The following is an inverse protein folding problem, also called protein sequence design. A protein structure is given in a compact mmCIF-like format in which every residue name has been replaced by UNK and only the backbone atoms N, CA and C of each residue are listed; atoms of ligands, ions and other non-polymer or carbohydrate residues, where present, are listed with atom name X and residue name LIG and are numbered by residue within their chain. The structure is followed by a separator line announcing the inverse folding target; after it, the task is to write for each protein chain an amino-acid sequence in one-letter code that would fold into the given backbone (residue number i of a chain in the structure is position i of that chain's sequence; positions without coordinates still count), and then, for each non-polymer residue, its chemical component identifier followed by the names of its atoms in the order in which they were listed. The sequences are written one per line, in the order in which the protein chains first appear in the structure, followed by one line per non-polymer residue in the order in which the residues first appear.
data_IF_886485346797
#
_entry.id   IF_886485346797
#
_cell.length_a   1.000
_cell.length_b   1.000
_cell.length_c   1.000
_cell.angle_alpha   90.00
_cell.angle_beta   90.00
_cell.angle_gamma   90.00
#
_symmetry.space_group_name_H-M   'P 1'
#
loop_
_entity.id
_entity.type
_entity.pdbx_description
1 polymer ?
#
# COMPACT_ATOMS: atom_id res chain seq x y z
N UNK A 1 -33.95 -13.62 -3.72
CA UNK A 1 -33.03 -12.84 -3.02
C UNK A 1 -32.28 -13.70 -2.97
N UNK A 2 -31.77 -13.55 -4.46
CA UNK A 2 -29.89 -14.28 -4.79
C UNK A 2 -29.19 -13.69 -5.68
N UNK A 3 -29.52 -12.38 -5.56
CA UNK A 3 -28.24 -11.42 -6.47
C UNK A 3 -27.43 -10.59 -4.86
N UNK A 4 -27.41 -10.43 -3.72
CA UNK A 4 -27.00 -10.02 -2.56
C UNK A 4 -25.60 -11.50 -2.17
N UNK A 5 -26.17 -12.73 -2.16
CA UNK A 5 -25.08 -13.30 -1.56
C UNK A 5 -23.85 -13.82 -3.02
N UNK A 6 -24.39 -14.07 -4.30
CA UNK A 6 -23.39 -13.99 -5.18
C UNK A 6 -22.39 -12.91 -5.48
N UNK A 7 -22.87 -11.60 -4.56
CA UNK A 7 -21.88 -10.17 -4.43
C UNK A 7 -20.96 -10.31 -3.76
N UNK A 8 -21.45 -10.66 -2.65
CA UNK A 8 -20.64 -11.00 -1.37
C UNK A 8 -19.56 -12.01 -1.47
N UNK A 9 -20.03 -13.01 -1.63
CA UNK A 9 -18.81 -14.19 -2.25
C UNK A 9 -17.78 -13.47 -3.22
N UNK A 10 -18.36 -13.28 -4.27
CA UNK A 10 -17.21 -12.49 -5.51
C UNK A 10 -16.17 -11.13 -4.28
N UNK A 11 -16.88 -10.39 -3.40
CA UNK A 11 -15.85 -8.96 -2.77
C UNK A 11 -15.07 -10.05 -2.06
N UNK A 12 -15.21 -11.58 -1.29
CA UNK A 12 -14.56 -12.06 -0.18
C UNK A 12 -13.02 -12.78 -1.15
N UNK A 13 -13.54 -12.73 -2.60
CA UNK A 13 -12.25 -13.69 -3.24
C UNK A 13 -11.54 -12.64 -3.62
N UNK A 14 -12.20 -11.29 -3.97
CA UNK A 14 -11.46 -10.33 -4.52
C UNK A 14 -10.56 -9.62 -3.29
N UNK A 15 -10.94 -9.38 -2.33
CA UNK A 15 -10.26 -9.10 -1.25
C UNK A 15 -8.91 -10.06 -0.85
N UNK A 16 -9.84 -11.64 -0.62
CA UNK A 16 -8.41 -12.59 -0.55
C UNK A 16 -7.47 -12.62 -1.94
N UNK A 17 -7.71 -11.72 -3.40
CA UNK A 17 -6.81 -12.24 -4.29
C UNK A 17 -5.93 -10.54 -3.67
N UNK A 18 -6.71 -9.64 -3.33
CA UNK A 18 -5.43 -8.46 -3.08
C UNK A 18 -4.82 -8.55 -2.13
N UNK A 19 -5.12 -9.36 -1.03
CA UNK A 19 -4.31 -9.69 0.47
C UNK A 19 -3.39 -10.57 -0.52
N UNK A 20 -3.40 -11.64 -1.40
CA UNK A 20 -1.99 -12.39 -2.08
C UNK A 20 -1.38 -11.47 -2.99
N UNK A 21 -1.58 -10.74 -3.54
CA UNK A 21 -1.04 -10.17 -4.23
C UNK A 21 -0.07 -8.61 -3.56
N UNK A 22 -0.86 -8.10 -1.96
CA UNK A 22 -0.24 -7.41 -1.37
C UNK A 22 1.07 -8.03 -1.57
N UNK A 23 1.57 -9.08 -0.90
CA UNK A 23 2.57 -9.38 -0.15
C UNK A 23 3.62 -9.15 -1.20
N UNK A 24 3.98 -9.74 -2.55
CA UNK A 24 4.64 -9.75 -3.84
C UNK A 24 5.06 -8.52 -3.96
N UNK A 25 4.02 -7.61 -4.00
CA UNK A 25 4.24 -6.05 -3.92
C UNK A 25 4.90 -5.18 -2.98
N UNK A 26 5.00 -5.55 -1.90
CA UNK A 26 5.60 -5.13 -1.08
C UNK A 26 7.32 -5.57 -1.17
N UNK A 27 7.52 -6.82 -1.50
CA UNK A 27 8.35 -6.81 -1.87
C UNK A 27 9.01 -6.57 -3.19
N UNK A 28 8.46 -6.43 -3.78
CA UNK A 28 8.47 -5.75 -5.42
C UNK A 28 9.24 -4.28 -5.64
N UNK A 29 7.72 -3.17 -4.82
CA UNK A 29 8.40 -2.01 -4.06
C UNK A 29 8.91 -1.71 -3.55
N UNK A 30 9.60 -2.55 -2.24
CA UNK A 30 10.71 -2.42 -1.17
C UNK A 30 11.96 -2.47 -1.60
N UNK A 31 12.50 -3.28 -2.24
CA UNK A 31 13.81 -3.31 -3.08
C UNK A 31 14.00 -2.27 -3.72
N UNK A 32 13.46 -0.94 -4.41
CA UNK A 32 13.99 0.24 -5.07
C UNK A 32 14.87 0.85 -3.93
N UNK A 33 13.62 1.17 -2.84
CA UNK A 33 14.13 1.87 -1.53
C UNK A 33 15.58 1.36 -1.00
N UNK A 34 15.33 0.36 -0.77
CA UNK A 34 16.46 -0.49 0.05
C UNK A 34 18.06 -0.68 -0.61
N UNK A 35 17.73 -0.55 -2.53
CA UNK A 35 18.71 -0.23 -2.75
C UNK A 35 19.19 1.29 -2.52
N UNK A 36 18.52 2.22 -2.90
CA UNK A 36 18.63 3.67 -2.43
C UNK A 36 19.12 3.70 -1.66
N UNK A 37 18.57 3.13 -0.03
CA UNK A 37 19.80 3.63 1.06
C UNK A 37 21.02 2.53 1.16
N UNK A 38 21.54 1.04 0.46
CA UNK A 38 22.53 0.61 0.47
C UNK A 38 23.76 1.65 -0.89
N UNK A 39 22.67 2.31 -1.53
CA UNK A 39 23.86 2.80 -2.27
C UNK A 39 24.15 4.67 -1.87
N UNK A 40 23.28 4.86 -0.33
CA UNK A 40 23.80 6.33 0.39
C UNK A 40 24.62 5.81 1.70
N UNK A 41 24.64 4.31 1.58
CA UNK A 41 25.42 4.12 2.26
C UNK A 41 24.98 4.18 4.13
N UNK A 42 23.37 4.24 4.35
CA UNK A 42 22.78 4.09 5.59
C UNK A 42 22.33 3.09 5.99
N UNK A 43 22.13 2.73 7.56
CA UNK A 43 22.30 1.28 8.32
C UNK A 43 20.86 0.75 7.63
N UNK A 44 21.32 -0.44 7.55
CA UNK A 44 20.20 -1.61 6.97
C UNK A 44 18.82 -1.48 7.65
N UNK A 45 18.63 -1.13 8.87
CA UNK A 45 17.07 -1.17 9.18
C UNK A 45 16.39 0.10 8.69
N UNK A 46 17.35 1.56 7.91
CA UNK A 46 16.47 2.51 7.18
C UNK A 46 15.68 1.80 6.01
N UNK A 47 16.95 0.15 5.38
CA UNK A 47 15.68 0.04 3.94
C UNK A 47 14.57 -1.13 4.56
N UNK A 48 14.46 -1.49 5.75
CA UNK A 48 13.03 -2.33 6.23
C UNK A 48 12.11 -1.11 6.48
N UNK A 49 12.88 0.25 7.23
CA UNK A 49 11.55 0.91 6.92
C UNK A 49 11.28 1.46 6.59
N UNK A 50 12.21 2.20 5.38
CA UNK A 50 11.49 3.41 4.44
C UNK A 50 11.28 2.88 3.50
N UNK A 51 11.36 1.22 3.38
CA UNK A 51 11.14 0.72 1.83
C UNK A 51 9.43 -0.25 2.30
N UNK A 52 9.69 -0.32 3.54
CA UNK A 52 7.83 -0.50 3.59
C UNK A 52 6.92 0.56 3.59
N UNK A 53 7.52 1.65 4.21
CA UNK A 53 6.60 3.39 3.63
C UNK A 53 6.57 3.51 2.35
N UNK A 54 7.50 3.17 1.43
CA UNK A 54 6.99 3.52 0.36
C UNK A 54 6.90 2.51 -0.76
N UNK A 55 6.55 1.44 -0.35
CA UNK A 55 6.28 0.34 -1.03
C UNK A 55 4.52 -0.10 -0.58
N UNK A 56 4.12 0.61 0.46
CA UNK A 56 2.48 0.88 0.87
C UNK A 56 1.97 1.80 -0.29
N UNK A 57 2.15 3.01 -0.87
CA UNK A 57 1.59 3.45 -1.63
C UNK A 57 1.27 3.22 -3.13
N UNK A 58 2.36 2.83 -3.49
CA UNK A 58 2.39 2.05 -4.53
C UNK A 58 1.68 0.01 -4.74
N UNK A 59 1.31 -0.56 -3.58
CA UNK A 59 0.43 -2.11 -3.69
C UNK A 59 -0.56 -0.95 -3.53
N UNK A 60 -1.20 -0.13 -2.93
CA UNK A 60 -2.28 0.68 -2.66
C UNK A 60 -3.04 0.69 -4.12
N UNK A 61 -2.04 1.52 -4.92
CA UNK A 61 -2.39 2.26 -6.26
C UNK A 61 -2.82 0.98 -7.84
N UNK A 62 -1.65 0.00 -6.94
CA UNK A 62 -1.96 -1.33 -8.02
C UNK A 62 -3.31 -2.05 -7.11
N UNK A 63 -3.48 -2.15 -6.10
CA UNK A 63 -5.06 -2.97 -5.73
C UNK A 63 -6.25 -2.07 -6.26
N UNK A 64 -5.94 -0.79 -5.83
CA UNK A 64 -7.24 -0.21 -6.32
C UNK A 64 -7.12 -0.09 -8.00
N UNK A 65 -6.34 -0.21 -8.41
CA UNK A 65 -6.81 -0.18 -9.81
C UNK A 65 -7.03 -1.51 -10.37
N UNK A 66 -6.81 -2.57 -9.57
CA UNK A 66 -7.45 -4.08 -10.12
C UNK A 66 -8.84 -4.23 -9.36
N UNK A 67 -9.10 -3.79 -8.18
CA UNK A 67 -10.79 -3.75 -7.76
C UNK A 67 -11.38 -2.62 -8.69
N UNK A 68 -10.77 -1.83 -9.43
CA UNK A 68 -11.49 -1.05 -9.84
C UNK A 68 -11.91 -1.66 -11.71
N UNK A 69 -10.92 -2.43 -12.18
CA UNK A 69 -10.55 -2.96 -13.30
C UNK A 69 -12.11 -4.23 -13.33
N UNK A 70 -11.88 -5.02 -12.04
CA UNK A 70 -12.60 -6.30 -11.46
C UNK A 70 -14.07 -5.97 -11.91
N UNK A 71 -14.15 -4.57 -11.09
CA UNK A 71 -16.07 -4.68 -10.25
C UNK A 71 -16.47 -3.58 -11.29
N UNK A 72 -15.89 -2.68 -12.02
CA UNK A 72 -16.09 -1.33 -12.17
C UNK A 72 -16.62 -0.50 -11.65
N UNK A 73 -17.16 1.16 -12.16
CA UNK A 73 -17.18 2.17 -10.74
C UNK A 73 -18.25 1.86 -10.33
N UNK A 74 -19.50 1.31 -10.83
CA UNK A 74 -20.32 1.16 -10.24
C UNK A 74 -20.67 0.24 -9.24
N UNK A 75 -20.13 -0.71 -9.05
CA UNK A 75 -20.00 -1.86 -7.54
C UNK A 75 -18.66 -1.54 -6.79
N UNK A 76 -17.79 -0.50 -7.23
CA UNK A 76 -16.95 -0.31 -6.26
C UNK A 76 -17.49 0.12 -4.77
N UNK A 77 -18.46 1.08 -4.94
CA UNK A 77 -18.71 1.66 -3.87
C UNK A 77 -19.78 0.64 -2.87
N UNK A 78 -19.91 -0.04 -3.83
CA UNK A 78 -20.76 -1.23 -2.45
C UNK A 78 -19.74 -2.54 -2.08
N UNK A 79 -18.63 -2.22 -2.98
CA UNK A 79 -17.65 -3.05 -2.40
C UNK A 79 -16.92 -2.52 -1.39
N UNK A 80 -16.33 -0.75 -1.22
CA UNK A 80 -16.19 -0.62 0.08
C UNK A 80 -17.19 -0.13 1.01
N UNK A 81 -18.42 0.03 0.86
CA UNK A 81 -19.67 -0.33 1.99
C UNK A 81 -19.21 -1.51 2.96
N UNK A 82 -18.90 -2.98 1.69
CA UNK A 82 -18.98 -4.32 2.53
C UNK A 82 -17.86 -4.21 2.99
N UNK A 83 -16.60 -3.64 2.86
CA UNK A 83 -15.41 -3.82 3.32
C UNK A 83 -15.15 -3.33 4.52
N UNK A 84 -15.96 -1.66 5.02
CA UNK A 84 -15.63 -1.29 5.76
C UNK A 84 -17.29 -1.67 7.10
N UNK A 85 -18.40 -2.74 6.51
CA UNK A 85 -18.62 -3.30 7.20
C UNK A 85 -18.02 -4.70 8.19
N UNK A 86 -17.36 -5.47 6.90
CA UNK A 86 -16.31 -6.41 7.13
C UNK A 86 -14.63 -6.07 7.90
N UNK A 87 -14.79 -4.92 8.47
CA UNK A 87 -13.54 -4.30 8.91
C UNK A 87 -12.25 -5.26 9.60
N UNK A 88 -13.34 -6.13 10.26
CA UNK A 88 -12.35 -6.88 11.44
C UNK A 88 -11.70 -8.38 10.65
N UNK A 89 -11.85 -8.53 9.47
CA UNK A 89 -11.16 -9.24 9.07
C UNK A 89 -10.24 -9.43 7.88
N UNK A 90 -10.96 -8.14 6.89
CA UNK A 90 -10.76 -7.81 5.65
C UNK A 90 -10.17 -6.67 5.27
N UNK A 91 -10.63 -6.08 6.67
CA UNK A 91 -10.75 -4.62 6.55
C UNK A 91 -9.09 -3.55 6.76
N UNK A 92 -7.96 -4.26 7.31
CA UNK A 92 -6.76 -3.48 8.06
C UNK A 92 -5.87 -2.67 6.74
N UNK A 93 -5.74 -2.85 5.51
CA UNK A 93 -5.20 -2.26 4.86
C UNK A 93 -6.04 -1.60 3.59
N UNK A 94 -7.32 -1.60 3.83
CA UNK A 94 -8.63 -1.18 2.78
C UNK A 94 -9.87 -0.05 3.21
N UNK A 95 -9.17 0.73 4.07
CA UNK A 95 -9.97 1.67 4.28
C UNK A 95 -10.08 2.97 3.42
N UNK A 96 -11.09 3.13 3.08
CA UNK A 96 -11.48 3.95 2.36
C UNK A 96 -10.05 5.38 2.01
N UNK A 97 -10.17 5.75 3.29
CA UNK A 97 -8.50 6.65 3.22
C UNK A 97 -7.60 6.33 2.56
N UNK A 98 -7.21 5.39 2.44
CA UNK A 98 -6.53 4.79 1.23
C UNK A 98 -6.53 5.24 -0.34
N UNK A 99 -7.55 5.46 -0.56
CA UNK A 99 -7.80 5.54 -1.50
C UNK A 99 -7.11 7.28 -2.28
N UNK A 100 -7.53 8.26 -1.46
CA UNK A 100 -6.59 9.34 -1.47
C UNK A 100 -5.52 9.84 -1.80
N UNK A 101 -5.55 10.03 -2.94
CA UNK A 101 -3.81 10.21 -3.82
C UNK A 101 -2.66 11.45 -2.67
N UNK A 102 -3.74 12.08 -2.18
CA UNK A 102 -3.21 13.26 -1.18
C UNK A 102 -2.43 12.14 -0.25
N UNK A 103 -3.09 11.12 0.43
CA UNK A 103 -2.17 10.02 1.17
C UNK A 103 -0.73 9.10 0.49
N UNK A 104 -1.28 8.90 -0.33
CA UNK A 104 -0.43 8.07 -1.06
C UNK A 104 1.21 9.08 -1.76
N UNK A 105 0.39 10.17 -2.24
CA UNK A 105 1.73 11.26 -2.88
C UNK A 105 2.36 11.43 -0.49
N UNK A 106 1.66 11.82 0.32
CA UNK A 106 1.89 11.88 1.50
C UNK A 106 3.10 10.94 2.11
N UNK A 107 2.89 9.68 1.69
CA UNK A 107 3.83 8.36 2.11
C UNK A 107 5.18 8.34 1.14
N UNK A 108 4.49 9.10 -0.07
CA UNK A 108 6.09 8.99 -1.10
C UNK A 108 6.61 9.81 -0.91
N UNK A 109 6.51 11.17 -0.33
CA UNK A 109 7.06 12.53 0.20
C UNK A 109 7.39 11.87 1.57
N UNK A 110 6.49 11.73 2.44
CA UNK A 110 7.77 10.85 3.86
C UNK A 110 8.61 9.92 3.76
N UNK A 111 8.52 9.30 2.78
CA UNK A 111 9.69 7.78 2.31
C UNK A 111 11.15 8.82 1.83
N UNK A 112 10.42 9.55 1.07
CA UNK A 112 11.96 10.62 0.64
C UNK A 112 12.50 11.47 1.60
N UNK A 113 11.71 12.06 2.46
CA UNK A 113 12.07 12.85 3.70
C UNK A 113 12.95 12.23 4.26
N UNK A 114 12.77 10.91 4.82
CA UNK A 114 12.92 10.00 5.47
C UNK A 114 14.38 9.82 4.76
N UNK A 115 14.78 9.10 3.68
CA UNK A 115 16.14 8.93 2.89
C UNK A 115 16.67 10.30 3.03
N UNK A 116 16.31 11.42 3.11
CA UNK A 116 16.97 13.12 2.56
C UNK A 116 17.85 13.25 4.11
N UNK A 117 16.93 13.12 5.27
CA UNK A 117 16.56 13.61 6.56
C UNK A 117 17.81 12.25 7.12
N UNK A 118 17.86 10.87 6.85
CA UNK A 118 18.90 9.86 6.50
C UNK A 118 20.54 10.03 6.06
N UNK A 119 20.33 11.26 4.78
CA UNK A 119 21.42 11.42 4.26
C UNK A 119 21.69 12.78 5.10
N UNK A 120 21.46 13.77 5.06
CA UNK A 120 21.54 15.02 5.87
C UNK A 120 22.60 14.46 7.31
N UNK A 121 21.69 13.70 8.54
CA UNK A 121 22.45 13.38 9.48
C UNK A 121 23.58 12.67 9.44
N UNK A 122 23.84 11.29 8.63
CA UNK A 122 24.89 11.10 8.08
C UNK A 122 26.04 11.91 7.42
N UNK A 123 25.95 13.00 7.21
CA UNK A 123 26.83 13.65 6.94
C UNK A 123 27.46 15.28 7.93
N UNK A 124 26.24 15.31 8.34
CA UNK A 124 26.17 15.91 9.66
C UNK A 124 27.18 15.33 11.28
N UNK A 125 27.21 13.87 11.13
CA UNK A 125 27.95 13.47 11.57
C UNK A 125 29.56 13.08 11.32
N UNK A 126 29.75 13.09 9.84
CA UNK A 126 31.37 13.16 9.75
C UNK A 126 31.97 14.28 9.79
N UNK A 127 31.22 15.90 9.89
CA UNK A 127 31.99 16.71 9.84
C UNK A 127 32.68 17.09 11.25
#
# INVERSE_FOLDING_TARGET
MTSREHAESNYRRISLINWFIAVPLLILFGWPYAYLVTFVGLPRWFAYGGGFVFALPMIMTLIHGHVTMALGYAQRDYYYKWLLKNRRSHGLFFHSAFVSTRFRLGLIYASGALLVGGWIVKKGFIG
#
